data_IF_852147959043
#
_entry.id   IF_852147959043
#
_cell.length_a   1.000
_cell.length_b   1.000
_cell.length_c   1.000
_cell.angle_alpha   90.00
_cell.angle_beta   90.00
_cell.angle_gamma   90.00
#
_symmetry.space_group_name_H-M   'P 1'
#
loop_
_entity.id
_entity.type
_entity.pdbx_description
1 polymer ?
#
# COMPACT_ATOMS: atom_id res chain seq x y z
N UNK A 1 -25.98 -5.27 -2.20
CA UNK A 1 -25.09 -5.43 -3.03
C UNK A 1 -25.17 -6.18 -4.07
N UNK A 2 -25.66 -5.93 -5.48
CA UNK A 2 -25.13 -7.13 -6.43
C UNK A 2 -23.59 -8.36 -6.59
N UNK A 3 -24.29 -9.10 -7.04
CA UNK A 3 -23.24 -10.93 -7.16
C UNK A 3 -21.89 -9.35 -7.83
N UNK A 4 -22.32 -8.54 -9.11
CA UNK A 4 -21.39 -7.99 -9.99
C UNK A 4 -20.50 -6.89 -8.74
N UNK A 5 -21.15 -6.34 -8.26
CA UNK A 5 -20.20 -5.40 -6.97
C UNK A 5 -19.08 -5.82 -6.35
N UNK A 6 -19.64 -7.31 -5.73
CA UNK A 6 -18.86 -8.45 -4.98
C UNK A 6 -17.60 -8.14 -5.88
N UNK A 7 -18.06 -8.74 -6.93
CA UNK A 7 -16.76 -9.33 -8.12
C UNK A 7 -16.22 -7.56 -8.33
N UNK A 8 -16.45 -6.52 -8.31
CA UNK A 8 -15.60 -5.38 -8.86
C UNK A 8 -15.00 -4.98 -7.23
N UNK A 9 -15.56 -5.19 -6.34
CA UNK A 9 -14.74 -4.99 -5.03
C UNK A 9 -13.28 -5.64 -4.77
N UNK A 10 -13.08 -7.10 -5.04
CA UNK A 10 -12.57 -8.17 -4.83
C UNK A 10 -11.71 -8.24 -6.38
N UNK A 11 -11.45 -7.65 -7.43
CA UNK A 11 -10.78 -7.52 -8.29
C UNK A 11 -9.89 -6.15 -8.17
N UNK A 12 -10.92 -5.02 -7.59
CA UNK A 12 -10.11 -3.43 -6.86
C UNK A 12 -9.31 -3.97 -6.02
N UNK A 13 -9.29 -4.87 -5.25
CA UNK A 13 -8.42 -5.08 -4.15
C UNK A 13 -7.47 -5.80 -4.39
N UNK A 14 -7.99 -6.91 -5.41
CA UNK A 14 -6.10 -7.61 -5.82
C UNK A 14 -5.48 -6.39 -6.27
N UNK A 15 -5.95 -5.60 -7.32
CA UNK A 15 -5.03 -4.51 -8.24
C UNK A 15 -4.41 -3.37 -6.77
N UNK A 16 -5.28 -3.25 -6.29
CA UNK A 16 -4.80 -2.27 -4.88
C UNK A 16 -3.51 -2.91 -4.11
N UNK A 17 -3.80 -4.41 -3.77
CA UNK A 17 -2.65 -5.31 -2.76
C UNK A 17 -1.61 -5.21 -3.86
N UNK A 18 -2.06 -5.45 -5.21
CA UNK A 18 -0.74 -5.65 -6.07
C UNK A 18 -0.18 -4.41 -6.40
N UNK A 19 -0.43 -3.36 -6.19
CA UNK A 19 -0.32 -1.61 -6.87
C UNK A 19 0.78 -1.46 -5.30
N UNK A 20 0.44 -1.70 -4.67
CA UNK A 20 1.18 -0.97 -3.10
C UNK A 20 2.44 -2.39 -2.67
N UNK A 21 1.94 -3.54 -2.64
CA UNK A 21 3.01 -4.36 -2.28
C UNK A 21 3.92 -4.36 -3.45
N UNK A 22 4.36 -4.23 -4.61
CA UNK A 22 4.90 -4.29 -5.95
C UNK A 22 6.02 -3.10 -5.17
N UNK A 23 5.59 -1.57 -5.10
CA UNK A 23 5.58 -0.46 -5.43
C UNK A 23 6.69 -0.68 -4.16
N UNK A 24 6.20 -0.81 -2.83
CA UNK A 24 6.74 -0.64 -1.35
C UNK A 24 8.05 -1.83 -1.35
N UNK A 25 7.92 -2.87 -2.08
CA UNK A 25 8.83 -3.43 -2.05
C UNK A 25 10.37 -3.39 -2.91
N UNK A 26 9.54 -2.95 -4.09
CA UNK A 26 10.53 -1.95 -5.58
C UNK A 26 11.45 -1.16 -4.70
N UNK A 27 10.47 -0.34 -3.78
CA UNK A 27 11.44 1.05 -3.32
C UNK A 27 12.62 0.48 -2.08
N UNK A 28 12.32 -0.21 -1.68
CA UNK A 28 13.31 -1.44 -0.65
C UNK A 28 12.54 -1.13 1.02
N UNK A 29 11.21 -0.79 1.33
CA UNK A 29 10.52 -0.61 2.55
C UNK A 29 11.04 -2.27 3.09
N UNK A 30 10.96 -3.10 2.74
CA UNK A 30 11.10 -4.43 3.32
C UNK A 30 12.30 -4.33 3.62
N UNK A 31 13.78 -3.96 3.16
CA UNK A 31 15.29 -3.85 3.50
C UNK A 31 15.50 -2.92 5.27
N UNK A 32 14.79 -2.11 4.76
CA UNK A 32 15.14 -1.19 6.00
C UNK A 32 13.69 -0.35 6.25
N UNK A 33 13.64 0.04 7.83
CA UNK A 33 12.76 0.58 8.21
C UNK A 33 13.24 2.40 7.97
N UNK A 34 12.00 2.55 6.97
CA UNK A 34 12.33 4.16 7.06
C UNK A 34 12.04 5.67 8.12
N UNK A 35 11.07 5.02 9.33
CA UNK A 35 11.42 5.74 10.20
C UNK A 35 11.33 4.63 11.45
N UNK A 36 11.45 5.17 12.81
CA UNK A 36 11.85 4.63 14.05
C UNK A 36 10.86 3.92 14.40
N UNK A 37 9.09 4.19 13.87
CA UNK A 37 7.93 2.94 14.26
C UNK A 37 8.35 2.05 13.19
N UNK A 38 8.64 1.82 12.57
CA UNK A 38 8.53 0.57 11.51
C UNK A 38 9.49 0.18 12.12
N UNK A 39 11.05 0.15 12.19
CA UNK A 39 12.19 -0.58 13.12
C UNK A 39 11.04 -1.19 14.49
N UNK A 40 10.86 -0.30 15.18
CA UNK A 40 9.98 -0.98 16.42
C UNK A 40 8.64 -2.20 16.02
N UNK A 41 7.98 -1.81 14.90
CA UNK A 41 7.21 -3.03 14.64
C UNK A 41 7.77 -4.15 13.91
N UNK A 42 8.76 -3.71 12.93
CA UNK A 42 9.65 -4.51 12.46
C UNK A 42 9.98 -5.68 13.74
N UNK A 43 10.45 -5.26 14.64
CA UNK A 43 10.93 -6.13 16.02
C UNK A 43 10.34 -6.57 16.79
N UNK A 44 9.24 -6.21 17.31
CA UNK A 44 8.05 -6.71 17.73
C UNK A 44 7.61 -7.83 16.64
N UNK A 45 7.45 -7.64 15.64
CA UNK A 45 6.86 -9.11 14.70
C UNK A 45 7.85 -10.02 14.44
N UNK A 46 9.34 -9.50 14.51
CA UNK A 46 10.23 -11.11 14.52
C UNK A 46 10.34 -11.84 15.66
N UNK A 47 10.05 -11.17 17.25
CA UNK A 47 9.76 -11.71 18.59
C UNK A 47 8.31 -12.38 18.55
N UNK A 48 7.41 -12.47 18.13
CA UNK A 48 6.34 -12.90 17.79
C UNK A 48 6.55 -14.54 16.93
N UNK A 49 7.97 -14.52 16.23
CA UNK A 49 7.91 -15.53 15.29
C UNK A 49 7.36 -15.32 13.81
N UNK A 50 7.46 -13.63 13.37
CA UNK A 50 6.99 -13.44 12.13
C UNK A 50 8.95 -13.17 11.71
N UNK A 51 8.63 -12.43 10.12
CA UNK A 51 9.54 -12.59 9.28
C UNK A 51 10.02 -10.76 9.85
N UNK A 52 11.13 -10.74 9.87
CA UNK A 52 12.06 -9.21 10.40
C UNK A 52 11.54 -8.36 9.22
N UNK A 53 12.06 -8.43 7.98
CA UNK A 53 11.88 -7.49 6.32
C UNK A 53 10.24 -7.45 6.40
N UNK A 54 9.56 -8.23 6.21
CA UNK A 54 8.12 -8.43 6.14
C UNK A 54 7.66 -7.20 7.47
N UNK A 55 8.18 -7.31 8.43
CA UNK A 55 7.80 -6.71 9.81
C UNK A 55 8.42 -5.23 9.30
N UNK A 56 9.50 -4.64 9.11
CA UNK A 56 9.82 -3.86 8.61
C UNK A 56 8.90 -3.27 7.37
N UNK A 57 8.24 -3.77 6.62
CA UNK A 57 7.00 -3.45 5.23
C UNK A 57 5.76 -2.94 6.28
N UNK A 58 5.30 -4.04 6.85
CA UNK A 58 3.75 -3.64 7.91
C UNK A 58 3.98 -2.22 8.80
N UNK A 59 5.37 -1.98 9.35
CA UNK A 59 5.98 -0.78 9.73
C UNK A 59 5.85 0.04 9.00
N UNK A 60 6.27 0.50 7.78
CA UNK A 60 6.12 1.29 7.26
C UNK A 60 4.74 1.81 6.57
N UNK A 61 4.14 0.80 6.43
CA UNK A 61 2.33 1.25 6.31
C UNK A 61 2.09 1.74 7.38
N UNK A 62 2.04 1.46 8.56
CA UNK A 62 1.56 2.32 9.25
C UNK A 62 2.12 3.61 9.83
N UNK A 63 3.63 3.67 10.03
CA UNK A 63 4.23 4.52 10.31
C UNK A 63 4.90 6.03 9.12
N UNK A 64 4.46 5.95 7.60
CA UNK A 64 4.98 6.73 6.59
C UNK A 64 3.61 6.35 5.68
N UNK A 65 3.77 7.69 4.92
CA UNK A 65 2.97 7.57 3.46
C UNK A 65 3.50 6.84 2.50
N UNK A 66 3.22 5.69 2.57
CA UNK A 66 3.99 4.94 1.83
C UNK A 66 3.22 4.49 0.72
N UNK A 67 3.32 3.07 -0.69
CA UNK A 67 2.12 3.17 -1.39
C UNK A 67 0.87 2.70 -1.37
N UNK A 68 0.50 2.14 0.25
CA UNK A 68 -1.00 2.10 0.39
C UNK A 68 -1.29 3.33 0.75
N UNK A 69 -0.94 3.98 1.71
CA UNK A 69 -1.56 5.66 1.75
C UNK A 69 -1.99 6.06 0.65
N UNK A 70 -0.66 6.30 -0.03
CA UNK A 70 -0.71 6.84 -1.25
C UNK A 70 -1.90 6.24 -2.70
N UNK A 71 -1.86 5.07 -2.57
CA UNK A 71 -3.17 4.16 -3.16
C UNK A 71 -4.36 5.08 -2.84
N UNK A 72 -4.64 4.39 -1.35
CA UNK A 72 -5.96 5.10 -0.75
C UNK A 72 -6.19 6.05 -1.45
N UNK A 73 -5.31 7.00 -0.94
CA UNK A 73 -5.76 8.80 -1.15
C UNK A 73 -6.25 9.22 -2.41
N UNK A 74 -5.43 8.52 -3.32
CA UNK A 74 -5.77 8.67 -5.01
C UNK A 74 -6.95 8.13 -5.56
N UNK A 75 -7.33 6.46 -4.37
CA UNK A 75 -8.72 6.35 -4.67
C UNK A 75 -9.83 7.27 -4.49
N UNK A 76 -9.48 7.80 -3.32
CA UNK A 76 -10.66 8.23 -2.74
C UNK A 76 -10.47 9.91 -3.54
N UNK A 77 -9.97 10.48 -3.88
CA UNK A 77 -9.40 11.78 -4.63
C UNK A 77 -10.12 11.42 -6.09
N UNK A 78 -9.72 10.41 -6.26
CA UNK A 78 -10.22 10.34 -7.92
C UNK A 78 -11.76 9.56 -8.21
N UNK A 79 -12.42 9.26 -6.86
CA UNK A 79 -13.82 9.26 -6.86
C UNK A 79 -14.38 10.64 -6.60
N UNK A 80 -13.67 11.29 -5.93
CA UNK A 80 -14.76 13.14 -5.57
C UNK A 80 -14.03 13.94 -6.38
N UNK A 81 -13.03 14.00 -7.65
CA UNK A 81 -12.36 15.02 -8.37
C UNK A 81 -11.69 14.49 -9.84
N UNK A 82 -12.08 12.78 -9.72
CA UNK A 82 -11.72 12.46 -11.27
C UNK A 82 -9.92 12.34 -11.24
N UNK A 83 -9.51 12.30 -12.27
CA UNK A 83 -8.13 12.49 -12.65
C UNK A 83 -7.11 13.33 -11.67
N UNK A 84 -7.34 14.65 -12.14
CA UNK A 84 -6.92 15.52 -11.10
C UNK A 84 -6.90 15.65 -9.68
N UNK A 85 -8.16 14.87 -9.20
CA UNK A 85 -7.52 14.64 -7.55
C UNK A 85 -6.87 13.63 -7.20
N UNK A 86 -6.70 12.69 -8.22
CA UNK A 86 -5.37 11.52 -8.17
C UNK A 86 -3.82 12.42 -8.33
N UNK A 87 -4.13 13.19 -9.32
CA UNK A 87 -2.39 13.88 -8.93
C UNK A 87 -2.48 15.11 -7.73
N UNK A 88 -3.78 15.68 -7.03
CA UNK A 88 -3.50 16.34 -5.76
C UNK A 88 -3.52 15.46 -4.63
N UNK A 89 -3.87 14.49 -4.68
CA UNK A 89 -3.43 12.81 -4.05
C UNK A 89 -1.66 12.79 -3.63
N UNK A 90 -1.68 12.35 -4.91
CA UNK A 90 0.31 12.10 -5.11
C UNK A 90 0.90 13.55 -4.32
N UNK A 91 0.53 14.41 -4.96
CA UNK A 91 1.10 15.78 -4.15
C UNK A 91 1.13 15.98 -2.36
N UNK A 92 -0.32 15.66 -2.09
CA UNK A 92 -0.35 15.45 -0.75
C UNK A 92 0.82 14.40 0.24
N UNK A 93 0.21 13.25 -0.57
CA UNK A 93 1.05 12.06 -0.42
C UNK A 93 2.53 12.73 -0.29
N UNK A 94 3.39 13.37 -1.20
CA UNK A 94 5.03 13.84 -1.53
C UNK A 94 5.25 14.64 -0.41
N UNK A 95 4.14 15.61 0.25
CA UNK A 95 4.06 16.29 0.97
C UNK A 95 3.99 15.65 2.75
N UNK A 96 3.86 14.83 2.38
CA UNK A 96 3.50 14.31 3.77
C UNK A 96 4.69 13.13 3.90
N UNK A 97 5.64 12.53 3.02
CA UNK A 97 6.35 12.05 3.49
C UNK A 97 7.48 13.00 3.86
N UNK A 98 7.43 14.04 2.96
CA UNK A 98 8.27 15.07 3.76
C UNK A 98 8.33 15.31 4.94
N UNK A 99 6.98 15.48 5.22
CA UNK A 99 6.69 16.09 7.16
C UNK A 99 7.01 14.67 8.00
N UNK A 100 7.11 13.41 7.30
CA UNK A 100 7.75 12.13 7.89
C UNK A 100 8.91 12.03 8.09
N UNK A 101 9.80 13.21 7.50
CA UNK A 101 11.31 12.37 7.47
C UNK A 101 11.17 11.42 6.11
N UNK A 102 10.74 11.07 5.76
CA UNK A 102 10.98 9.84 4.71
C UNK A 102 11.20 10.13 3.36
N UNK A 103 12.45 9.98 2.91
CA UNK A 103 12.79 10.79 1.43
C UNK A 103 12.48 9.61 0.26
N UNK A 104 11.71 8.76 0.54
CA UNK A 104 10.90 7.34 -0.39
C UNK A 104 10.12 8.25 -1.58
N UNK A 105 9.60 7.76 -2.34
CA UNK A 105 8.51 7.77 -3.21
C UNK A 105 7.39 7.34 -3.31
N UNK A 106 7.65 6.09 -2.92
CA UNK A 106 6.84 4.52 -2.75
C UNK A 106 4.92 5.22 -2.75
N UNK A 107 4.86 5.95 -1.78
CA UNK A 107 3.65 6.75 -1.36
C UNK A 107 2.84 7.51 -2.93
N UNK A 108 3.83 8.52 -3.43
CA UNK A 108 3.85 9.22 -4.43
C UNK A 108 3.17 8.90 -5.74
N UNK A 109 4.58 7.51 -5.72
CA UNK A 109 4.45 6.49 -7.25
C UNK A 109 3.08 5.60 -7.02
N UNK A 110 2.82 5.31 -5.93
CA UNK A 110 1.74 4.61 -5.62
C UNK A 110 0.18 5.30 -5.46
N UNK A 111 -0.07 6.34 -5.50
CA UNK A 111 -1.00 7.29 -5.82
C UNK A 111 -0.87 7.56 -7.43
N UNK A 112 0.20 7.85 -8.09
CA UNK A 112 0.30 8.44 -9.55
C UNK A 112 -0.08 6.60 -10.73
N UNK A 113 0.34 5.72 -9.97
CA UNK A 113 0.37 4.16 -10.53
C UNK A 113 -1.75 3.87 -10.04
N UNK A 114 -1.94 3.71 -8.82
CA UNK A 114 -3.70 3.63 -9.24
C UNK A 114 -4.17 4.42 -9.66
N UNK A 115 -3.65 6.12 -9.92
CA UNK A 115 -4.77 7.27 -10.49
C UNK A 115 -4.64 6.79 -11.87
N UNK A 116 -3.40 6.32 -12.23
CA UNK A 116 -3.74 5.82 -13.95
C UNK A 116 -4.82 4.45 -13.96
N UNK A 117 -4.45 3.51 -13.31
CA UNK A 117 -4.94 2.18 -13.14
C UNK A 117 -6.73 2.12 -12.91
N UNK A 118 -6.86 3.36 -12.22
CA UNK A 118 -8.47 3.97 -12.07
C UNK A 118 -8.93 4.43 -13.60
N UNK A 119 -8.02 5.04 -14.03
CA UNK A 119 -8.50 6.02 -15.32
C UNK A 119 -8.60 4.90 -16.40
N UNK A 120 -7.82 4.23 -16.93
CA UNK A 120 -8.13 3.58 -17.56
C UNK A 120 -9.19 2.05 -17.40
N UNK A 121 -8.99 1.56 -15.77
CA UNK A 121 -10.19 0.29 -15.73
C UNK A 121 -11.77 1.54 -15.52
N UNK A 122 -12.09 2.66 -15.12
CA UNK A 122 -13.42 3.87 -15.14
C UNK A 122 -14.47 3.16 -15.50
N UNK A 123 -14.27 2.64 -17.19
CA UNK A 123 -15.24 2.22 -17.37
C UNK A 123 -16.04 1.10 -17.74
N UNK A 124 -15.12 -0.28 -16.64
CA UNK A 124 -15.38 -1.27 -15.77
C UNK A 124 -15.60 -1.80 -14.95
N UNK A 125 -14.81 -0.58 -13.77
CA UNK A 125 -14.83 -0.16 -12.56
C UNK A 125 -14.40 1.10 -11.27
N UNK A 126 -15.21 1.84 -11.39
CA UNK A 126 -15.61 3.10 -10.81
C UNK A 126 -14.68 3.11 -9.61
N UNK A 127 -13.95 4.21 -9.35
CA UNK A 127 -13.56 4.71 -8.15
C UNK A 127 -13.53 3.98 -6.85
N UNK A 128 -14.80 3.94 -6.83
CA UNK A 128 -15.28 3.80 -5.29
C UNK A 128 -15.16 2.65 -5.12
N UNK A 129 -15.18 1.34 -6.27
CA UNK A 129 -14.73 -0.09 -5.70
C UNK A 129 -12.90 0.25 -5.18
N UNK A 130 -12.07 0.25 -5.72
CA UNK A 130 -11.26 0.42 -5.00
C UNK A 130 -10.98 1.16 -3.74
N UNK A 131 -12.00 2.17 -3.52
CA UNK A 131 -11.69 2.61 -1.92
C UNK A 131 -12.03 1.40 -0.89
N UNK A 132 -12.92 0.84 -0.66
CA UNK A 132 -13.58 -0.21 -0.06
C UNK A 132 -12.19 -1.28 -0.63
N UNK A 133 -11.90 -1.76 -1.78
CA UNK A 133 -11.10 -2.91 -2.56
C UNK A 133 -9.54 -2.86 -1.61
N UNK A 134 -9.11 -1.13 -1.43
CA UNK A 134 -7.81 -0.61 -0.75
C UNK A 134 -8.09 -1.51 1.18
N UNK A 135 -9.02 -0.80 1.33
CA UNK A 135 -9.91 -1.33 2.70
C UNK A 135 -8.83 -2.18 3.39
N UNK A 136 -9.58 -3.02 2.41
CA UNK A 136 -9.77 -4.94 2.45
C UNK A 136 -8.91 -5.34 2.09
N UNK A 137 -7.18 -4.61 1.13
CA UNK A 137 -5.85 -4.76 0.86
C UNK A 137 -5.25 -4.54 2.24
N UNK A 138 -5.62 -3.69 2.88
CA UNK A 138 -4.34 -2.77 3.99
C UNK A 138 -5.08 -4.22 4.98
N UNK A 139 -6.07 -4.86 4.78
CA UNK A 139 -6.81 -5.62 5.99
C UNK A 139 -6.30 -6.69 6.28
N UNK A 140 -5.86 -7.14 4.87
CA UNK A 140 -5.31 -9.01 4.88
C UNK A 140 -3.54 -8.53 5.44
N UNK A 141 -3.07 -7.40 5.06
CA UNK A 141 -1.96 -7.59 5.54
C UNK A 141 -1.56 -7.12 7.22
N UNK A 142 -2.60 -5.82 7.48
CA UNK A 142 -2.09 -5.48 8.83
C UNK A 142 -3.17 -5.84 9.65
N UNK A 143 -4.88 -6.70 9.57
CA UNK A 143 -5.59 -7.00 10.37
C UNK A 143 -5.53 -8.56 10.26
N UNK A 144 -5.38 -9.51 9.66
CA UNK A 144 -5.53 -10.47 9.84
C UNK A 144 -4.75 -11.40 11.27
N UNK A 145 -3.68 -11.52 10.68
CA UNK A 145 -2.54 -12.37 11.33
C UNK A 145 -1.13 -11.90 10.86
N UNK A 146 -0.77 -10.67 12.11
CA UNK A 146 0.36 -10.45 11.71
C UNK A 146 1.42 -10.98 11.12
N UNK A 147 1.82 -12.39 12.18
CA UNK A 147 2.96 -13.30 11.89
C UNK A 147 2.73 -13.41 10.26
N UNK A 148 1.78 -14.23 9.90
CA UNK A 148 1.80 -15.35 8.51
C UNK A 148 1.82 -13.64 7.60
N UNK A 149 1.02 -12.75 7.89
CA UNK A 149 1.60 -11.64 6.43
C UNK A 149 3.05 -11.13 6.81
N UNK A 150 3.35 -10.70 7.54
CA UNK A 150 4.93 -10.89 7.33
C UNK A 150 5.87 -11.59 6.85
N UNK A 151 5.32 -13.27 7.10
CA UNK A 151 6.27 -13.98 6.11
C UNK A 151 5.93 -14.25 5.46
N UNK A 152 4.39 -13.68 4.64
CA UNK A 152 4.50 -13.31 3.03
C UNK A 152 5.04 -12.52 2.39
N UNK A 153 4.84 -11.27 2.99
CA UNK A 153 5.68 -10.43 2.42
C UNK A 153 7.37 -10.72 2.96
N UNK A 154 7.89 -10.93 3.49
CA UNK A 154 9.25 -11.53 3.35
C UNK A 154 9.62 -12.16 2.01
N UNK A 155 8.83 -13.17 2.36
CA UNK A 155 9.32 -13.91 0.74
C UNK A 155 9.11 -13.18 -0.53
N UNK A 156 8.02 -12.34 -0.54
CA UNK A 156 8.07 -11.29 -1.58
C UNK A 156 9.52 -10.94 -1.57
N UNK A 157 9.86 -9.76 -0.51
CA UNK A 157 10.95 -9.42 -0.45
C UNK A 157 11.92 -9.88 -1.27
N UNK A 158 12.51 -11.06 -0.74
CA UNK A 158 13.72 -11.81 -0.90
C UNK A 158 13.05 -12.70 -2.61
N UNK A 159 12.26 -12.56 -2.88
CA UNK A 159 12.33 -12.81 -4.31
C UNK A 159 12.06 -11.56 -5.35
N UNK A 160 12.32 -10.34 -4.46
CA UNK A 160 12.69 -8.62 -5.35
C UNK A 160 13.37 -8.69 -5.38
N UNK A 161 14.94 -9.17 -4.76
CA UNK A 161 16.22 -9.20 -4.09
C UNK A 161 15.97 -7.71 -2.92
N UNK A 162 15.17 -7.76 -2.51
CA UNK A 162 15.34 -6.42 -0.94
C UNK A 162 14.60 -6.99 0.02
N UNK A 163 15.17 -8.29 0.04
CA UNK A 163 15.43 -8.99 1.93
C UNK A 163 16.08 -10.07 1.67
N UNK A 164 16.60 -10.52 3.17
CA UNK A 164 17.47 -11.87 3.01
C UNK A 164 16.84 -13.22 3.27
#
# INVERSE_FOLDING_TARGET
MEIVEIVKIIIAGIICWLNFVLIDTYFGLPEKPGVLGAKTIGEKIRDIGGNLNGGYFMGNIVCSPDASAGTLLASIMNYLMGIEGGFIAALLVWIGNRLCADPGYAGTIGALTITAIIYLLNPIIEAKYFIVGMVLAIFTIQGFEHRYASILLGKIAKKMNRGE
#
